data_IF_585596282139
#
_entry.id   IF_585596282139
#
_cell.length_a   1.000
_cell.length_b   1.000
_cell.length_c   1.000
_cell.angle_alpha   90.00
_cell.angle_beta   90.00
_cell.angle_gamma   90.00
#
_symmetry.space_group_name_H-M   'P 1'
#
loop_
_entity.id
_entity.type
_entity.pdbx_description
1 polymer ?
#
# COMPACT_ATOMS: atom_id res chain seq x y z
N UNK A 1 16.59 7.79 -9.44
CA UNK A 1 15.49 8.18 -9.19
C UNK A 1 14.06 9.05 -9.76
N UNK A 2 15.03 10.19 -10.89
CA UNK A 2 14.01 10.79 -11.33
C UNK A 2 13.61 9.73 -12.72
N UNK A 3 13.98 9.07 -13.02
CA UNK A 3 13.73 7.88 -14.53
C UNK A 3 12.20 7.13 -14.18
N UNK A 4 12.46 6.78 -12.86
CA UNK A 4 11.68 5.67 -11.83
C UNK A 4 10.77 6.00 -11.59
N UNK A 5 10.30 7.69 -11.50
CA UNK A 5 9.13 8.52 -11.26
C UNK A 5 8.29 8.90 -12.10
N UNK A 6 9.31 9.27 -13.34
CA UNK A 6 8.51 9.99 -14.55
C UNK A 6 7.89 8.03 -15.35
N UNK A 7 6.78 7.86 -15.63
CA UNK A 7 6.29 7.10 -16.01
C UNK A 7 7.07 6.85 -17.71
N UNK A 8 7.15 7.99 -18.43
CA UNK A 8 7.15 8.09 -20.25
C UNK A 8 8.69 7.56 -20.33
N UNK A 9 9.42 8.29 -19.00
CA UNK A 9 11.31 8.26 -19.59
C UNK A 9 11.29 6.66 -18.77
N UNK A 10 10.18 5.94 -17.97
CA UNK A 10 10.57 4.62 -17.24
C UNK A 10 9.99 4.18 -18.78
N UNK A 11 8.89 4.49 -19.39
CA UNK A 11 9.00 3.56 -20.85
C UNK A 11 9.73 3.31 -21.67
N UNK A 12 10.69 4.65 -22.13
CA UNK A 12 11.72 4.99 -23.07
C UNK A 12 12.60 3.79 -22.50
N UNK A 13 12.92 3.91 -20.80
CA UNK A 13 14.10 2.79 -20.76
C UNK A 13 13.94 1.81 -21.23
N UNK A 14 12.53 0.97 -20.59
CA UNK A 14 12.01 -0.37 -20.82
C UNK A 14 12.20 -0.52 -22.36
N UNK A 15 11.91 0.32 -23.03
CA UNK A 15 12.09 0.04 -24.73
C UNK A 15 13.43 0.28 -24.73
N UNK A 16 14.33 1.04 -24.76
CA UNK A 16 15.67 1.11 -25.29
C UNK A 16 16.74 -0.19 -24.61
N UNK A 17 16.84 -0.47 -23.59
CA UNK A 17 17.01 -1.72 -22.30
C UNK A 17 16.46 -3.40 -23.01
N UNK A 18 15.29 -2.88 -24.02
CA UNK A 18 14.56 -4.35 -24.21
C UNK A 18 14.62 -5.21 -22.68
N UNK A 19 14.17 -4.39 -21.86
CA UNK A 19 13.60 -5.13 -20.53
C UNK A 19 12.67 -6.57 -20.91
N UNK A 20 12.58 -7.57 -20.41
CA UNK A 20 11.96 -8.60 -20.31
C UNK A 20 11.14 -9.10 -19.50
N UNK A 21 12.11 -8.82 -18.34
CA UNK A 21 11.29 -9.16 -16.84
C UNK A 21 11.17 -7.55 -15.84
N UNK A 22 9.66 -7.39 -15.74
CA UNK A 22 9.79 -6.27 -15.08
C UNK A 22 8.99 -6.81 -13.68
N UNK A 23 9.67 -6.23 -12.69
CA UNK A 23 9.02 -6.44 -11.33
C UNK A 23 8.83 -4.85 -10.88
N UNK A 24 7.39 -5.15 -9.73
CA UNK A 24 7.07 -3.69 -9.96
C UNK A 24 5.97 -3.76 -8.56
N UNK A 25 5.84 -2.69 -7.91
CA UNK A 25 4.36 -2.80 -7.20
C UNK A 25 3.20 -2.36 -7.81
N UNK A 26 2.11 -2.77 -7.61
CA UNK A 26 1.25 -2.10 -8.18
C UNK A 26 0.14 -0.95 -9.11
N UNK A 27 0.41 0.20 -7.90
CA UNK A 27 0.45 1.32 -8.14
C UNK A 27 1.24 1.78 -8.93
N UNK A 28 2.80 1.56 -8.91
CA UNK A 28 3.44 2.14 -9.86
C UNK A 28 3.04 1.70 -11.78
N UNK A 29 2.55 0.05 -11.32
CA UNK A 29 2.63 -0.25 -12.64
C UNK A 29 0.96 0.66 -13.29
N UNK A 30 0.01 0.61 -12.51
CA UNK A 30 -0.68 1.22 -13.15
C UNK A 30 -0.37 2.94 -13.85
N UNK A 31 0.34 3.66 -12.96
CA UNK A 31 0.95 4.78 -14.10
C UNK A 31 1.86 4.93 -15.50
N UNK A 32 2.28 3.45 -15.40
CA UNK A 32 3.30 3.16 -16.70
C UNK A 32 2.34 2.41 -17.42
N UNK A 33 0.99 1.79 -17.16
CA UNK A 33 -0.15 0.75 -17.92
C UNK A 33 -0.62 2.21 -19.02
N UNK A 34 -1.07 3.41 -17.91
CA UNK A 34 -2.02 4.43 -18.40
C UNK A 34 -0.99 5.05 -19.54
N UNK A 35 0.06 5.41 -19.21
CA UNK A 35 1.17 6.13 -20.09
C UNK A 35 0.78 5.28 -21.11
N UNK A 36 1.59 3.52 -20.92
CA UNK A 36 1.74 3.24 -22.14
C UNK A 36 0.26 3.03 -23.30
N UNK A 37 -0.96 2.77 -22.64
CA UNK A 37 -2.10 2.44 -23.42
C UNK A 37 -2.29 3.54 -24.01
N UNK A 38 -1.78 5.12 -23.97
CA UNK A 38 -2.01 6.09 -24.52
C UNK A 38 -0.91 5.77 -25.79
N UNK A 39 -0.65 5.17 -25.77
CA UNK A 39 0.47 5.68 -27.63
C UNK A 39 0.08 4.27 -28.59
N UNK A 40 0.43 4.08 -29.84
CA UNK A 40 -0.19 3.18 -30.58
C UNK A 40 0.76 2.06 -30.82
N UNK A 41 1.45 1.75 -30.26
CA UNK A 41 2.83 0.93 -30.39
C UNK A 41 2.61 -0.20 -29.50
N UNK A 42 2.86 -1.20 -29.82
CA UNK A 42 3.38 -2.41 -28.84
C UNK A 42 5.09 -3.02 -28.99
N UNK A 43 5.64 -2.16 -28.83
CA UNK A 43 7.03 -2.63 -29.29
C UNK A 43 7.99 -3.10 -27.56
N UNK A 44 7.11 -3.03 -26.79
CA UNK A 44 7.85 -3.34 -25.64
C UNK A 44 8.41 -5.32 -25.76
N UNK A 45 9.18 -5.26 -24.55
CA UNK A 45 9.91 -7.13 -25.36
C UNK A 45 9.69 -7.79 -23.56
N UNK A 46 8.95 -6.77 -23.12
CA UNK A 46 8.25 -7.74 -21.83
C UNK A 46 7.78 -9.19 -21.78
N UNK A 47 8.60 -10.01 -21.00
CA UNK A 47 7.73 -11.33 -21.15
C UNK A 47 7.16 -11.96 -20.04
N UNK A 48 7.55 -11.19 -18.60
CA UNK A 48 7.20 -11.14 -17.36
C UNK A 48 6.49 -9.78 -16.63
N UNK A 49 5.43 -10.00 -16.52
CA UNK A 49 5.68 -9.20 -14.92
C UNK A 49 4.96 -9.51 -13.64
N UNK A 50 5.87 -8.89 -12.50
CA UNK A 50 5.75 -9.62 -11.73
C UNK A 50 5.24 -8.49 -10.37
N UNK A 51 4.21 -8.41 -10.01
CA UNK A 51 3.81 -7.48 -9.13
C UNK A 51 4.03 -8.37 -7.55
N UNK A 52 4.18 -7.13 -6.82
CA UNK A 52 4.53 -7.16 -5.23
C UNK A 52 4.53 -5.73 -4.00
N UNK A 53 4.62 -6.69 -3.05
CA UNK A 53 4.70 -5.10 -2.54
C UNK A 53 3.32 -4.80 -1.92
N UNK A 54 2.35 -4.83 -2.50
CA UNK A 54 0.94 -4.21 -2.68
C UNK A 54 -0.15 -5.18 -2.52
N UNK A 55 -1.24 -5.06 -2.40
CA UNK A 55 -2.67 -5.99 -2.76
C UNK A 55 -2.42 -5.55 -4.33
N UNK A 56 -2.71 -6.46 -5.28
CA UNK A 56 -3.05 -6.36 -7.20
C UNK A 56 -4.64 -6.39 -7.13
N UNK A 57 -4.81 -5.49 -7.96
CA UNK A 57 -6.13 -5.55 -8.28
C UNK A 57 -6.26 -5.82 -9.75
N UNK A 58 -6.39 -7.27 -10.01
CA UNK A 58 -6.28 -7.88 -11.34
C UNK A 58 -6.90 -7.48 -12.32
N UNK A 59 -8.34 -6.82 -12.58
CA UNK A 59 -9.24 -6.19 -13.34
C UNK A 59 -8.53 -5.09 -13.50
N UNK A 60 -8.20 -4.08 -12.79
CA UNK A 60 -6.96 -2.70 -13.43
C UNK A 60 -6.40 -3.02 -14.34
N UNK A 61 -5.56 -4.12 -14.41
CA UNK A 61 -4.20 -4.37 -15.12
C UNK A 61 -4.96 -5.46 -16.67
N UNK A 62 -6.20 -5.32 -16.78
CA UNK A 62 -7.07 -6.30 -17.95
C UNK A 62 -6.78 -5.60 -19.48
N UNK A 63 -6.47 -4.31 -19.29
CA UNK A 63 -6.42 -3.52 -20.74
C UNK A 63 -4.72 -3.74 -20.78
N UNK A 64 -3.86 -4.30 -20.23
CA UNK A 64 -2.43 -4.31 -20.65
C UNK A 64 -2.27 -5.76 -20.82
N UNK A 65 -3.31 -6.89 -20.77
CA UNK A 65 -2.76 -8.08 -21.02
C UNK A 65 -3.40 -8.07 -22.53
N UNK A 66 -5.03 -7.21 -23.08
CA UNK A 66 -5.31 -7.16 -24.35
C UNK A 66 -4.18 -6.91 -25.26
N UNK A 67 -3.35 -5.78 -24.67
CA UNK A 67 -2.19 -4.61 -25.65
C UNK A 67 -1.25 -6.18 -25.95
N UNK A 68 -0.71 -6.99 -24.71
CA UNK A 68 0.22 -7.86 -24.37
C UNK A 68 -0.24 -9.29 -24.03
N UNK A 69 -1.05 -9.83 -25.22
CA UNK A 69 -1.17 -10.56 -24.90
C UNK A 69 -0.37 -12.46 -24.37
N UNK A 70 0.79 -11.86 -25.13
CA UNK A 70 1.87 -12.78 -24.57
C UNK A 70 2.89 -12.78 -23.07
N UNK A 71 2.51 -11.38 -22.39
CA UNK A 71 2.76 -10.99 -21.22
C UNK A 71 2.43 -12.20 -20.22
N UNK A 72 3.29 -13.02 -19.52
CA UNK A 72 2.75 -13.36 -18.10
C UNK A 72 2.42 -12.28 -17.26
N UNK A 73 1.21 -12.43 -16.75
CA UNK A 73 1.34 -11.34 -15.32
C UNK A 73 1.45 -12.21 -13.85
N UNK A 74 2.32 -11.74 -13.28
CA UNK A 74 2.46 -13.03 -11.46
C UNK A 74 1.91 -12.07 -10.67
N UNK A 75 1.29 -12.27 -9.89
CA UNK A 75 0.82 -11.73 -8.67
C UNK A 75 1.32 -12.62 -7.56
N UNK A 76 2.56 -12.32 -6.68
CA UNK A 76 3.68 -12.60 -5.75
C UNK A 76 3.33 -11.86 -4.45
N UNK A 77 2.88 -12.53 -3.22
CA UNK A 77 2.61 -12.20 -1.96
C UNK A 77 3.85 -12.45 -1.34
N UNK A 78 4.47 -11.82 -0.10
CA UNK A 78 5.02 -11.83 0.35
C UNK A 78 5.96 -10.10 1.52
N UNK A 79 6.94 -10.61 2.39
CA UNK A 79 7.36 -9.57 3.44
C UNK A 79 8.44 -9.82 3.51
N UNK A 80 8.99 -8.54 4.45
CA UNK A 80 10.87 -8.76 4.31
C UNK A 80 10.95 -9.69 5.55
N UNK A 81 9.95 -10.42 6.31
CA UNK A 81 10.19 -11.19 7.32
C UNK A 81 10.33 -12.86 7.29
N UNK A 82 9.85 -12.77 5.89
CA UNK A 82 9.81 -13.83 4.91
C UNK A 82 10.74 -13.84 3.55
N UNK A 83 11.74 -13.31 3.60
CA UNK A 83 12.30 -13.54 2.81
C UNK A 83 11.85 -13.06 1.27
N UNK A 84 11.11 -11.52 1.17
CA UNK A 84 10.33 -11.03 -0.09
C UNK A 84 9.04 -11.91 -1.03
N UNK A 85 9.05 -12.85 -0.90
CA UNK A 85 8.11 -13.72 -1.87
C UNK A 85 7.83 -14.88 -0.99
N UNK A 86 6.43 -15.15 -0.94
CA UNK A 86 5.73 -16.39 0.01
C UNK A 86 4.95 -17.36 -0.79
N UNK A 87 4.36 -16.48 -2.01
CA UNK A 87 3.41 -16.97 -2.95
C UNK A 87 3.57 -16.46 -4.58
N UNK A 88 3.39 -17.30 -5.41
CA UNK A 88 3.26 -17.40 -6.77
C UNK A 88 1.92 -17.57 -7.41
N UNK A 89 1.49 -16.80 -8.19
CA UNK A 89 0.38 -16.89 -8.78
C UNK A 89 0.09 -16.46 -10.08
N UNK A 90 0.46 -17.41 -11.19
CA UNK A 90 0.25 -16.61 -12.39
C UNK A 90 -1.08 -16.37 -12.98
N UNK A 91 -1.63 -15.35 -13.44
CA UNK A 91 -3.29 -15.05 -13.60
C UNK A 91 -3.42 -15.22 -14.28
N UNK A 92 -4.62 -16.24 -14.73
CA UNK A 92 -5.75 -15.92 -15.89
C UNK A 92 -6.89 -15.17 -16.22
N UNK A 93 -6.98 -15.14 -17.47
CA UNK A 93 -8.65 -14.44 -17.94
C UNK A 93 -9.20 -14.45 -16.73
N UNK A 94 -9.72 -15.41 -16.02
CA UNK A 94 -10.66 -15.48 -15.16
C UNK A 94 -10.47 -14.61 -14.04
N UNK A 95 -8.90 -14.46 -13.29
CA UNK A 95 -8.77 -13.46 -12.18
C UNK A 95 -8.50 -12.13 -12.82
N UNK A 96 -8.11 -11.81 -13.89
CA UNK A 96 -8.21 -10.68 -14.53
C UNK A 96 -9.70 -9.73 -14.92
N UNK A 97 -10.92 -10.61 -14.67
CA UNK A 97 -11.90 -10.01 -14.64
C UNK A 97 -12.93 -9.99 -12.90
N UNK A 98 -11.78 -10.26 -12.46
CA UNK A 98 -12.03 -10.12 -10.34
C UNK A 98 -11.33 -9.10 -9.94
N UNK A 99 -12.19 -8.62 -8.61
CA UNK A 99 -11.32 -7.38 -7.92
C UNK A 99 -10.56 -7.85 -6.59
N UNK A 100 -10.48 -8.84 -6.65
CA UNK A 100 -10.00 -9.88 -5.31
C UNK A 100 -8.49 -10.35 -5.92
N UNK A 101 -7.68 -10.32 -4.51
CA UNK A 101 -5.99 -10.31 -4.92
C UNK A 101 -5.87 -11.67 -4.80
N UNK A 102 -6.08 -12.85 -5.88
CA UNK A 102 -5.80 -14.14 -5.47
C UNK A 102 -3.94 -13.94 -5.61
N UNK A 103 -3.42 -14.66 -4.43
CA UNK A 103 -2.02 -14.47 -4.40
C UNK A 103 -1.52 -15.63 -4.40
N UNK A 104 -2.28 -16.99 -4.94
CA UNK A 104 -1.70 -17.97 -5.71
C UNK A 104 -1.51 -19.42 -4.08
N UNK A 105 -0.73 -20.22 -4.42
CA UNK A 105 0.15 -21.09 -3.73
C UNK A 105 2.01 -21.03 -2.93
N UNK A 106 1.94 -21.28 -1.69
CA UNK A 106 3.28 -21.02 -1.20
C UNK A 106 4.25 -21.85 -2.53
N UNK A 107 5.57 -20.93 -2.22
CA UNK A 107 6.58 -21.54 -3.13
C UNK A 107 7.22 -22.82 -2.23
N UNK A 108 8.03 -23.21 -3.02
CA UNK A 108 8.32 -24.64 -2.41
C UNK A 108 9.21 -24.86 -1.14
N UNK A 109 9.78 -23.83 -1.19
CA UNK A 109 11.22 -23.68 0.48
C UNK A 109 10.07 -22.32 1.23
N UNK A 110 8.61 -22.74 1.11
CA UNK A 110 7.98 -22.33 2.33
C UNK A 110 6.87 -23.17 2.44
N UNK A 111 5.88 -23.06 3.68
CA UNK A 111 4.90 -23.62 4.05
C UNK A 111 3.58 -21.81 4.60
N UNK A 112 2.77 -22.14 4.55
CA UNK A 112 1.31 -21.31 4.36
C UNK A 112 0.62 -22.02 5.39
N UNK A 113 0.12 -21.01 6.58
CA UNK A 113 -0.97 -21.82 7.63
C UNK A 113 -1.92 -20.65 7.57
N UNK A 114 -3.31 -20.80 7.61
CA UNK A 114 -4.70 -19.98 7.69
C UNK A 114 -4.68 -20.18 9.19
N UNK A 115 -4.59 -19.31 10.38
CA UNK A 115 -4.68 -19.49 11.37
C UNK A 115 -5.60 -18.28 12.09
N UNK A 116 -6.41 -19.11 13.34
CA UNK A 116 -7.71 -18.06 13.88
C UNK A 116 -6.54 -17.37 15.60
N UNK A 117 -7.23 -16.38 15.81
CA UNK A 117 -6.99 -16.32 17.13
C UNK A 117 -6.28 -16.58 17.80
N UNK A 118 -6.06 -17.96 18.30
CA UNK A 118 -6.18 -18.88 19.09
C UNK A 118 -5.13 -19.83 18.34
N UNK A 119 -4.86 -19.41 17.02
CA UNK A 119 -3.74 -20.40 16.61
C UNK A 119 -4.53 -21.71 16.12
N UNK A 120 -5.75 -21.92 16.06
CA UNK A 120 -6.21 -23.01 15.11
C UNK A 120 -6.06 -23.09 13.64
N UNK A 121 -5.59 -24.33 12.99
CA UNK A 121 -6.17 -23.97 11.87
C UNK A 121 -7.49 -24.26 11.32
N UNK A 122 -7.72 -22.93 10.26
CA UNK A 122 -8.90 -22.65 9.77
C UNK A 122 -9.00 -23.83 8.79
N UNK A 123 -10.62 -24.46 7.85
CA UNK A 123 -11.01 -24.61 6.68
C UNK A 123 -11.14 -23.33 5.51
N UNK A 124 -10.78 -24.16 4.76
CA UNK A 124 -11.37 -23.32 3.61
C UNK A 124 -12.41 -22.64 3.58
N UNK A 125 -12.78 -21.43 2.76
CA UNK A 125 -13.48 -20.27 2.66
C UNK A 125 -13.45 -19.33 4.20
N UNK A 126 -12.81 -19.67 4.90
CA UNK A 126 -12.81 -18.61 6.14
C UNK A 126 -11.72 -18.03 5.96
N UNK A 127 -11.50 -16.24 6.61
CA UNK A 127 -10.79 -15.81 6.43
C UNK A 127 -10.15 -15.97 8.19
N UNK A 128 -8.38 -15.71 8.12
CA UNK A 128 -7.44 -16.19 9.09
C UNK A 128 -6.45 -15.47 8.77
N UNK A 129 -5.34 -15.11 10.16
CA UNK A 129 -3.76 -15.12 9.83
C UNK A 129 -2.73 -15.75 8.72
N UNK A 130 -2.50 -15.17 7.69
CA UNK A 130 -1.11 -16.02 7.30
C UNK A 130 -0.01 -16.18 8.11
N UNK A 131 -0.15 -17.35 8.49
CA UNK A 131 1.33 -17.77 9.15
C UNK A 131 2.35 -18.47 8.28
N UNK A 132 3.45 -18.37 8.79
CA UNK A 132 4.85 -18.66 7.56
C UNK A 132 5.98 -19.57 7.98
N UNK A 133 5.87 -20.71 7.49
CA UNK A 133 7.20 -21.46 8.09
C UNK A 133 7.94 -21.74 6.94
N UNK A 134 9.20 -21.94 7.59
CA UNK A 134 10.30 -22.71 5.94
C UNK A 134 11.95 -21.69 6.29
N UNK A 135 12.62 -22.26 5.48
CA UNK A 135 14.14 -21.37 4.95
C UNK A 135 13.94 -20.05 5.00
N UNK A 136 12.81 -19.47 4.58
CA UNK A 136 13.17 -18.06 3.96
C UNK A 136 12.19 -16.85 5.71
N UNK A 137 12.28 -17.99 6.40
CA UNK A 137 11.41 -17.19 7.84
C UNK A 137 13.20 -16.63 7.99
N UNK A 138 12.93 -15.43 8.82
CA UNK A 138 14.00 -14.71 9.09
C UNK A 138 14.29 -15.15 10.55
N UNK A 139 15.51 -14.78 11.31
CA UNK A 139 15.75 -15.30 12.41
C UNK A 139 15.22 -14.47 13.66
N UNK A 140 14.41 -13.21 13.77
CA UNK A 140 14.20 -12.22 14.36
C UNK A 140 14.60 -11.06 14.16
N UNK A 141 13.78 -10.37 15.00
CA UNK A 141 14.23 -8.44 14.78
C UNK A 141 15.15 -8.26 15.91
N UNK A 142 16.30 -7.60 15.18
CA UNK A 142 16.90 -7.03 16.30
C UNK A 142 17.09 -6.20 17.47
N UNK A 143 17.44 -6.46 18.80
CA UNK A 143 17.33 -5.45 19.66
C UNK A 143 15.43 -5.83 20.66
N UNK A 144 14.74 -6.55 19.80
CA UNK A 144 13.28 -6.10 19.92
C UNK A 144 12.87 -7.65 20.37
N UNK A 145 13.13 -7.91 21.51
CA UNK A 145 12.85 -9.44 22.25
C UNK A 145 11.64 -9.23 22.33
N UNK A 146 10.54 -8.25 22.77
CA UNK A 146 9.09 -8.37 22.52
C UNK A 146 8.47 -9.12 21.67
N UNK A 147 8.62 -8.15 20.44
CA UNK A 147 8.36 -8.29 18.94
C UNK A 147 8.78 -10.18 18.29
N UNK A 148 9.52 -10.14 18.80
CA UNK A 148 10.33 -11.91 18.43
C UNK A 148 9.03 -12.79 19.39
N UNK A 149 8.72 -12.52 20.58
CA UNK A 149 8.38 -13.39 21.47
C UNK A 149 7.08 -13.33 20.83
N UNK A 150 6.38 -12.53 20.37
CA UNK A 150 4.88 -12.10 19.55
C UNK A 150 4.94 -12.44 18.21
N UNK A 151 5.42 -12.80 17.32
CA UNK A 151 5.81 -12.69 15.88
C UNK A 151 6.05 -13.84 15.48
N UNK A 152 7.15 -14.64 16.16
CA UNK A 152 7.79 -15.74 16.06
C UNK A 152 7.28 -16.75 17.11
N UNK A 153 6.69 -17.83 16.77
CA UNK A 153 6.42 -18.79 17.54
C UNK A 153 6.32 -19.94 17.33
N UNK A 154 6.45 -21.21 17.99
CA UNK A 154 7.11 -22.58 17.62
C UNK A 154 5.75 -22.85 16.75
N UNK A 155 6.00 -23.64 15.99
CA UNK A 155 4.61 -23.73 15.07
C UNK A 155 3.87 -25.42 16.01
N UNK A 156 2.52 -25.09 16.07
CA UNK A 156 1.68 -25.39 16.49
C UNK A 156 2.03 -27.20 15.98
N UNK A 157 1.68 -27.34 14.61
CA UNK A 157 2.09 -28.37 13.93
C UNK A 157 3.18 -28.99 14.07
N UNK A 158 4.01 -28.42 13.82
CA UNK A 158 5.48 -29.16 13.35
C UNK A 158 6.14 -28.22 14.73
N UNK A 159 6.89 -28.90 15.82
CA UNK A 159 7.39 -28.46 16.92
C UNK A 159 8.96 -28.07 16.52
N UNK A 160 9.23 -28.57 15.75
CA UNK A 160 10.88 -28.23 15.05
C UNK A 160 10.83 -27.15 14.22
N UNK A 161 9.64 -26.24 13.76
CA UNK A 161 9.76 -25.06 13.10
C UNK A 161 9.92 -23.97 13.67
N UNK A 162 9.81 -23.12 13.15
CA UNK A 162 9.31 -21.53 13.76
C UNK A 162 8.24 -21.02 12.95
N UNK A 163 7.09 -20.32 13.54
CA UNK A 163 6.62 -19.94 12.46
C UNK A 163 6.24 -18.60 12.90
N UNK A 164 6.30 -17.40 11.81
CA UNK A 164 6.34 -16.40 12.05
C UNK A 164 4.63 -15.49 11.77
N UNK A 165 4.23 -15.06 12.29
CA UNK A 165 2.76 -14.40 12.16
C UNK A 165 2.98 -13.21 11.36
N UNK A 166 2.35 -13.29 10.19
CA UNK A 166 2.51 -11.96 9.39
C UNK A 166 1.46 -10.56 9.60
N UNK A 167 0.88 -10.74 10.27
CA UNK A 167 -0.20 -9.85 10.72
C UNK A 167 -1.41 -9.53 9.40
N UNK A 168 -1.00 -10.21 8.80
CA UNK A 168 -1.96 -10.22 6.97
C UNK A 168 -3.08 -10.91 7.29
N UNK A 169 -4.26 -10.95 6.48
CA UNK A 169 -5.27 -11.97 6.35
C UNK A 169 -5.29 -12.70 5.14
N UNK A 170 -5.97 -13.65 5.17
CA UNK A 170 -6.06 -14.45 3.70
C UNK A 170 -7.30 -15.42 3.78
N UNK A 171 -7.78 -15.96 2.53
CA UNK A 171 -9.05 -17.23 2.61
C UNK A 171 -8.22 -18.34 1.86
N UNK A 172 -8.12 -19.49 2.47
CA UNK A 172 -7.49 -20.70 1.44
C UNK A 172 -9.08 -21.00 0.77
N UNK A 173 -8.78 -20.91 -0.58
CA UNK A 173 -9.46 -21.58 -1.20
C UNK A 173 -9.86 -23.06 -1.31
N UNK A 174 -11.19 -23.55 -1.76
CA UNK A 174 -10.61 -25.17 -1.83
C UNK A 174 -9.98 -25.43 -2.96
N UNK A 175 -9.15 -25.28 -4.28
CA UNK A 175 -8.22 -25.30 -5.07
C UNK A 175 -6.37 -25.07 -4.38
N UNK A 176 -6.76 -24.60 -3.05
CA UNK A 176 -5.26 -24.57 -2.44
C UNK A 176 -4.91 -23.37 -2.60
N UNK A 177 -5.06 -22.27 -3.61
CA UNK A 177 -4.97 -21.13 -3.64
C UNK A 177 -5.05 -19.92 -2.62
N UNK A 178 -4.56 -19.19 -1.76
CA UNK A 178 -4.95 -18.29 -1.23
C UNK A 178 -5.18 -16.44 -1.64
N UNK A 179 -6.30 -16.00 -0.84
CA UNK A 179 -7.43 -14.81 -1.17
C UNK A 179 -6.43 -13.77 -0.45
N UNK A 180 -5.80 -12.87 -0.52
CA UNK A 180 -5.78 -11.77 0.20
C UNK A 180 -6.68 -10.85 1.01
N UNK A 181 -6.77 -10.97 2.15
CA UNK A 181 -8.29 -10.09 2.54
C UNK A 181 -7.28 -8.89 3.14
N UNK A 182 -6.56 -8.53 3.23
CA UNK A 182 -6.00 -7.18 3.90
C UNK A 182 -5.15 -7.65 5.04
N UNK A 183 -5.00 -6.42 6.39
CA UNK A 183 -4.38 -6.31 7.40
C UNK A 183 -4.99 -7.14 8.45
N UNK A 184 -4.77 -7.53 9.53
CA UNK A 184 -5.33 -7.77 10.77
C UNK A 184 -5.20 -6.61 11.89
N UNK A 185 -3.72 -6.06 11.54
CA UNK A 185 -3.62 -4.71 12.20
C UNK A 185 -3.42 -3.68 12.18
N UNK A 186 -2.70 -2.50 12.77
CA UNK A 186 -2.71 -1.08 11.92
C UNK A 186 -1.95 -0.47 10.79
N UNK A 187 -0.94 -1.82 10.64
CA UNK A 187 -0.05 -1.39 9.48
C UNK A 187 -0.59 -1.45 8.07
N UNK A 188 -0.16 -0.37 7.19
CA UNK A 188 -0.62 -0.19 5.88
C UNK A 188 0.58 -0.28 5.15
N UNK A 189 0.17 -0.36 3.69
CA UNK A 189 0.78 -0.25 2.49
C UNK A 189 0.87 1.27 1.67
N UNK A 190 1.53 2.10 1.51
CA UNK A 190 1.39 3.17 0.88
C UNK A 190 2.59 3.17 -0.62
N UNK A 191 2.38 3.25 -1.08
CA UNK A 191 2.75 3.19 -2.55
C UNK A 191 4.31 2.09 -2.92
N UNK A 192 3.78 0.97 -1.81
CA UNK A 192 4.61 -0.18 -2.05
C UNK A 192 5.65 -0.05 -0.59
N UNK A 193 5.78 1.36 0.05
CA UNK A 193 6.32 1.42 1.26
C UNK A 193 5.33 0.60 2.49
N UNK A 194 5.78 -0.16 3.27
CA UNK A 194 5.15 -0.37 4.94
C UNK A 194 5.69 0.76 5.92
N UNK A 195 4.50 1.30 6.47
CA UNK A 195 3.95 1.96 7.33
C UNK A 195 3.20 1.75 8.43
N UNK A 196 4.21 1.67 9.31
CA UNK A 196 3.35 1.64 10.93
C UNK A 196 2.71 2.97 11.34
N UNK A 197 1.24 2.48 11.26
CA UNK A 197 0.58 4.35 11.49
C UNK A 197 0.62 4.68 13.25
N UNK A 198 0.95 3.72 14.12
CA UNK A 198 1.48 4.18 15.44
C UNK A 198 2.79 4.74 15.83
N UNK A 199 3.56 4.31 14.77
CA UNK A 199 5.18 5.41 14.94
C UNK A 199 4.87 6.79 14.65
N UNK A 200 3.86 7.07 13.28
CA UNK A 200 3.47 8.26 13.41
C UNK A 200 2.68 9.02 14.43
N UNK A 201 1.97 8.28 15.01
CA UNK A 201 0.90 8.57 15.75
C UNK A 201 1.66 9.06 16.89
N UNK A 202 2.52 8.35 17.63
CA UNK A 202 3.41 8.64 18.88
C UNK A 202 4.41 9.85 18.43
N UNK A 203 4.47 9.87 17.41
CA UNK A 203 5.61 11.27 17.36
C UNK A 203 5.05 12.34 17.03
N UNK A 204 4.19 12.22 16.66
CA UNK A 204 2.65 13.95 16.55
C UNK A 204 2.27 13.85 18.28
N UNK A 205 1.56 12.49 19.03
CA UNK A 205 1.53 12.71 20.18
C UNK A 205 2.26 13.51 21.30
N UNK A 206 3.51 13.47 20.80
CA UNK A 206 4.92 14.07 21.69
C UNK A 206 4.96 15.60 21.13
N UNK A 207 4.33 15.95 20.47
CA UNK A 207 4.46 17.23 20.02
C UNK A 207 3.46 18.37 20.87
N UNK A 208 3.27 19.27 21.14
CA UNK A 208 3.10 20.21 22.16
C UNK A 208 1.56 20.56 21.61
N UNK A 209 0.88 20.97 22.37
CA UNK A 209 -0.74 20.79 22.43
C UNK A 209 -1.60 19.92 21.62
N UNK A 210 -0.90 19.21 21.53
CA UNK A 210 -1.73 17.71 20.51
C UNK A 210 -2.36 16.55 21.96
N UNK A 211 -3.03 16.17 22.13
CA UNK A 211 -4.11 15.57 23.19
C UNK A 211 -4.19 13.99 22.62
N UNK A 212 -4.87 14.20 21.31
CA UNK A 212 -4.80 12.73 20.86
C UNK A 212 -4.41 12.79 18.95
N UNK A 213 -4.28 12.20 18.85
CA UNK A 213 -3.70 11.67 17.09
C UNK A 213 -4.34 10.42 17.04
N UNK A 214 -4.35 10.14 15.47
CA UNK A 214 -5.18 9.24 14.16
C UNK A 214 -4.60 9.33 13.21
N UNK A 215 -3.51 8.15 12.67
CA UNK A 215 -3.47 8.53 11.41
C UNK A 215 -4.22 7.12 10.79
N UNK A 216 -4.62 7.77 9.38
CA UNK A 216 -5.31 6.74 8.41
C UNK A 216 -4.90 6.67 7.11
N UNK A 217 -5.08 5.83 6.45
CA UNK A 217 -4.42 6.02 5.03
C UNK A 217 -6.34 6.25 4.28
N UNK A 218 -6.27 7.04 3.61
CA UNK A 218 -7.62 7.38 2.91
C UNK A 218 -7.06 7.27 1.44
N UNK A 219 -8.35 7.39 0.59
CA UNK A 219 -8.33 7.80 -1.17
C UNK A 219 -8.83 8.47 -1.51
N UNK A 220 -8.07 9.55 -1.95
CA UNK A 220 -8.30 10.50 -2.77
C UNK A 220 -9.27 10.55 -3.69
N UNK A 221 -9.95 11.39 -3.97
CA UNK A 221 -11.10 12.03 -5.52
C UNK A 221 -10.53 11.37 -6.81
N UNK A 222 -8.77 11.49 -6.86
CA UNK A 222 -7.87 10.64 -7.85
C UNK A 222 -7.80 8.89 -7.85
N UNK A 223 -7.53 8.49 -6.76
CA UNK A 223 -7.94 7.06 -6.08
C UNK A 223 -6.43 6.74 -6.25
N UNK A 224 -5.63 8.31 -5.25
CA UNK A 224 -4.16 7.66 -5.02
C UNK A 224 -4.66 7.63 -3.26
N UNK A 225 -3.49 6.77 -3.16
CA UNK A 225 -3.86 6.84 -1.65
C UNK A 225 -2.87 7.72 -0.41
N UNK A 226 -3.54 8.23 0.32
CA UNK A 226 -3.02 9.46 1.10
C UNK A 226 -3.10 8.86 2.68
N UNK A 227 -2.00 9.63 3.22
CA UNK A 227 -2.06 10.35 4.79
C UNK A 227 -2.48 11.38 5.51
N UNK A 228 -3.88 10.50 6.14
CA UNK A 228 -4.52 11.74 6.72
C UNK A 228 -4.05 11.82 8.70
N UNK A 229 -3.70 12.68 9.38
CA UNK A 229 -3.40 13.12 10.63
C UNK A 229 -4.96 13.58 10.95
N UNK A 230 -5.25 12.99 12.25
CA UNK A 230 -6.77 13.16 12.89
C UNK A 230 -6.12 13.63 14.15
N UNK A 231 -6.44 14.66 14.69
CA UNK A 231 -6.01 15.28 15.80
C UNK A 231 -6.69 16.27 16.85
N UNK A 232 -6.69 16.11 18.55
CA UNK A 232 -7.35 16.90 18.55
C UNK A 232 -6.10 17.72 19.97
N UNK A 233 -6.28 19.59 19.84
CA UNK A 233 -5.57 19.85 20.21
C UNK A 233 -6.21 20.68 21.70
N UNK A 234 -5.39 21.18 22.34
CA UNK A 234 -5.80 22.07 24.09
C UNK A 234 -4.98 23.25 23.48
N UNK A 235 -4.22 23.97 22.45
CA UNK A 235 -3.59 25.08 22.15
C UNK A 235 -3.21 25.33 20.84
N UNK A 236 -2.31 26.55 20.78
CA UNK A 236 -2.21 26.94 18.90
C UNK A 236 -1.23 25.81 18.52
N UNK A 237 -2.13 25.35 17.29
CA UNK A 237 -1.10 24.45 16.40
C UNK A 237 -0.51 24.59 15.13
N UNK A 238 0.48 24.77 14.73
CA UNK A 238 1.24 24.92 13.58
C UNK A 238 1.73 23.88 13.05
N UNK A 239 0.37 23.41 12.08
CA UNK A 239 1.30 22.29 10.90
C UNK A 239 2.10 22.36 9.89
N UNK A 240 2.46 23.54 9.78
CA UNK A 240 3.65 23.76 8.82
C UNK A 240 4.90 23.23 9.67
N UNK A 241 5.45 23.71 11.13
CA UNK A 241 6.31 23.36 11.83
C UNK A 241 5.98 22.00 12.18
N UNK A 242 4.76 21.34 12.58
CA UNK A 242 5.27 19.54 13.03
C UNK A 242 5.38 19.17 11.26
N UNK A 243 5.08 19.63 10.30
CA UNK A 243 5.61 18.55 8.96
C UNK A 243 6.95 18.54 9.36
N UNK A 244 7.70 19.97 9.68
CA UNK A 244 9.22 20.21 9.31
C UNK A 244 9.67 19.40 10.18
N UNK A 245 9.13 19.06 11.67
CA UNK A 245 9.51 17.87 12.82
C UNK A 245 9.04 16.96 12.14
N UNK A 246 8.37 16.18 11.94
CA UNK A 246 7.97 14.99 11.17
C UNK A 246 9.21 14.57 10.05
N UNK A 247 9.56 15.48 9.05
CA UNK A 247 10.64 14.80 8.38
C UNK A 247 11.53 15.09 8.86
N UNK A 248 12.11 15.34 10.04
CA UNK A 248 13.58 15.02 10.62
C UNK A 248 13.44 13.48 11.02
N UNK A 249 12.13 13.57 11.74
CA UNK A 249 12.75 11.91 12.38
C UNK A 249 12.03 10.90 11.27
N UNK A 250 10.83 11.08 10.74
CA UNK A 250 10.29 9.90 9.36
C UNK A 250 10.54 10.22 8.29
N UNK A 251 10.67 9.64 7.77
CA UNK A 251 10.74 8.86 6.12
C UNK A 251 9.91 9.89 5.44
N UNK A 252 10.08 10.32 4.43
CA UNK A 252 9.13 11.36 3.87
C UNK A 252 7.88 11.24 3.42
N UNK A 253 7.81 9.41 3.00
CA UNK A 253 6.03 8.66 3.03
C UNK A 253 5.54 8.61 3.60
N UNK A 254 6.27 8.51 5.33
CA UNK A 254 5.54 8.47 6.54
C UNK A 254 4.78 9.63 6.76
N UNK A 255 5.43 11.14 6.18
CA UNK A 255 4.70 11.89 6.64
C UNK A 255 3.17 12.05 6.34
N UNK A 256 2.29 12.47 7.21
CA UNK A 256 0.98 12.65 6.50
C UNK A 256 0.49 14.19 5.80
N UNK A 257 0.23 14.04 4.73
CA UNK A 257 -0.11 15.23 3.84
C UNK A 257 -1.23 15.98 4.14
N UNK A 258 -2.56 15.80 4.83
CA UNK A 258 -3.25 16.25 5.63
C UNK A 258 -3.33 16.21 7.23
N UNK A 259 -3.52 17.27 7.80
CA UNK A 259 -3.80 17.34 9.37
C UNK A 259 -5.21 17.68 9.35
N UNK A 260 -6.25 17.16 10.18
CA UNK A 260 -7.43 17.55 10.27
C UNK A 260 -7.66 17.38 12.12
N UNK A 261 -7.97 18.94 12.31
CA UNK A 261 -8.90 19.41 13.45
C UNK A 261 -9.61 18.09 13.56
N UNK A 262 -10.44 17.35 14.99
CA UNK A 262 -11.67 17.21 15.26
C UNK A 262 -11.65 17.34 17.19
N UNK A 263 -13.28 17.71 17.39
CA UNK A 263 -13.03 17.75 18.53
C UNK A 263 -13.66 16.62 19.48
N UNK A 264 -13.73 15.33 18.75
CA UNK A 264 -13.41 14.09 19.16
C UNK A 264 -13.56 12.98 18.02
N UNK A 265 -12.34 11.83 18.72
CA UNK A 265 -12.15 10.79 18.19
C UNK A 265 -13.16 10.05 18.11
N UNK A 266 -13.62 9.32 16.29
CA UNK A 266 -14.89 8.43 16.27
C UNK A 266 -14.85 6.88 17.48
N UNK A 267 -15.19 6.70 17.98
CA UNK A 267 -15.14 4.99 18.73
C UNK A 267 -16.33 3.82 18.00
N UNK A 268 -15.72 2.86 18.09
CA UNK A 268 -16.97 1.49 17.68
C UNK A 268 -17.44 1.00 19.54
N UNK A 269 -18.49 0.71 19.14
CA UNK A 269 -19.11 -0.40 20.49
C UNK A 269 -18.12 -0.85 21.56
N UNK A 270 -16.52 -1.22 20.95
CA UNK A 270 -15.89 -1.71 21.49
C UNK A 270 -14.75 -0.92 22.04
N UNK A 271 -15.34 0.02 22.25
CA UNK A 271 -14.50 1.39 22.45
C UNK A 271 -13.03 1.70 21.48
N UNK A 272 -12.80 1.08 20.37
CA UNK A 272 -11.48 1.49 19.60
C UNK A 272 -12.08 2.37 18.59
N UNK A 273 -10.97 3.11 18.10
CA UNK A 273 -10.90 3.77 17.19
C UNK A 273 -11.72 3.25 16.39
N UNK A 274 -12.78 4.09 15.21
CA UNK A 274 -13.39 3.72 14.13
C UNK A 274 -13.31 4.45 12.89
N UNK A 275 -11.80 3.97 12.25
CA UNK A 275 -11.17 4.67 11.20
C UNK A 275 -12.07 4.85 10.25
N UNK A 276 -12.93 4.07 9.85
CA UNK A 276 -13.55 3.91 8.30
C UNK A 276 -14.66 5.46 8.58
N UNK A 277 -14.58 5.68 9.76
CA UNK A 277 -15.41 6.94 9.71
C UNK A 277 -14.85 8.07 9.45
N UNK A 278 -13.96 8.50 9.92
CA UNK A 278 -12.74 9.35 10.11
C UNK A 278 -13.07 10.16 8.41
N UNK A 279 -13.78 11.65 8.76
CA UNK A 279 -13.50 12.09 7.41
C UNK A 279 -12.61 12.42 6.25
N UNK A 280 -12.73 12.52 4.56
CA UNK A 280 -12.12 12.67 3.84
C UNK A 280 -10.92 14.07 4.57
N UNK A 281 -10.20 14.63 3.97
CA UNK A 281 -9.68 15.68 3.85
C UNK A 281 -10.30 16.68 3.40
N UNK A 282 -10.88 17.43 3.91
CA UNK A 282 -11.90 18.31 2.77
C UNK A 282 -10.36 19.39 1.93
N UNK A 283 -10.45 19.13 0.60
CA UNK A 283 -9.35 19.99 -0.21
C UNK A 283 -10.12 21.09 0.02
N UNK A 284 -10.18 21.76 0.59
CA UNK A 284 -10.74 23.46 0.68
C UNK A 284 -9.42 23.97 -0.13
N UNK A 285 -9.81 24.39 -1.03
CA UNK A 285 -9.05 25.35 -2.44
C UNK A 285 -8.87 26.42 -1.35
N UNK A 286 -7.66 26.96 -1.40
CA UNK A 286 -7.95 28.23 -0.18
C UNK A 286 -8.28 29.11 -1.03
N UNK A 287 -8.90 29.79 0.28
CA UNK A 287 -9.79 30.74 -0.06
C UNK A 287 -8.96 32.24 -0.41
N UNK A 288 -7.28 32.24 -0.77
CA UNK A 288 -6.68 32.90 -1.56
C UNK A 288 -6.85 32.88 -2.78
N UNK A 289 -7.26 33.18 -3.76
CA UNK A 289 -7.40 32.98 -4.95
C UNK A 289 -6.51 33.84 -5.49
N UNK A 290 -4.67 33.66 -5.20
CA UNK A 290 -4.06 35.39 -5.79
C UNK A 290 -4.19 34.63 -7.60
N UNK A 291 -4.80 35.81 -7.85
CA UNK A 291 -5.29 36.01 -9.45
C UNK A 291 -3.96 36.16 -10.30
N UNK A 292 -4.00 35.60 -11.51
CA UNK A 292 -2.97 35.54 -12.43
C UNK A 292 -2.45 36.86 -12.54
N UNK A 293 -1.14 37.34 -12.87
CA UNK A 293 -0.49 38.64 -12.74
C UNK A 293 -0.49 39.39 -14.64
N UNK A 294 -0.23 38.00 -15.33
CA UNK A 294 -0.06 38.15 -16.56
C UNK A 294 -0.35 36.97 -17.29
N UNK A 295 -0.48 37.19 -18.69
CA UNK A 295 -0.91 35.71 -19.86
C UNK A 295 -0.54 34.71 -19.35
N UNK A 296 1.01 34.52 -18.80
CA UNK A 296 1.33 33.29 -19.11
C UNK A 296 0.79 32.92 -17.71
N UNK A 297 1.10 33.67 -16.25
CA UNK A 297 0.50 33.12 -15.25
C UNK A 297 -1.12 32.36 -15.63
N UNK A 298 -2.01 33.01 -16.23
CA UNK A 298 -3.12 32.60 -16.85
C UNK A 298 -3.00 31.13 -17.26
N UNK A 299 -2.09 31.46 -19.07
CA UNK A 299 -2.04 30.13 -19.30
C UNK A 299 -1.25 29.08 -18.52
N UNK A 300 -0.55 29.06 -17.36
CA UNK A 300 -0.42 27.91 -16.35
C UNK A 300 -1.38 28.15 -16.08
N UNK A 301 -1.99 28.49 -15.67
CA UNK A 301 -3.08 28.08 -14.19
C UNK A 301 -4.11 27.32 -15.23
N UNK A 302 -4.62 27.89 -16.34
CA UNK A 302 -5.42 26.71 -17.16
C UNK A 302 -4.86 26.00 -17.62
N UNK A 303 -4.02 25.42 -17.86
CA UNK A 303 -3.06 24.06 -18.16
C UNK A 303 -3.11 23.12 -17.12
N UNK A 304 -3.19 23.65 -15.59
CA UNK A 304 -2.64 23.11 -14.27
C UNK A 304 -4.42 22.72 -13.99
N UNK A 305 -5.27 23.75 -13.95
CA UNK A 305 -6.88 23.49 -14.22
C UNK A 305 -7.40 22.34 -15.05
N UNK A 306 -7.10 21.95 -15.96
CA UNK A 306 -6.96 21.02 -16.88
C UNK A 306 -6.55 19.73 -16.92
N UNK A 307 -5.19 19.68 -16.29
CA UNK A 307 -4.44 18.53 -15.72
C UNK A 307 -4.85 17.83 -14.67
N UNK A 308 -5.21 18.93 -13.55
CA UNK A 308 -5.63 18.55 -12.34
C UNK A 308 -6.75 18.04 -11.84
N UNK A 309 -7.43 18.76 -12.89
CA UNK A 309 -9.66 18.76 -12.94
C UNK A 309 -9.88 19.44 -11.68
N UNK A 310 -9.23 20.37 -11.48
CA UNK A 310 -9.80 21.08 -10.46
C UNK A 310 -10.00 22.81 -10.33
N UNK A 311 -11.34 23.26 -10.00
CA UNK A 311 -12.36 24.55 -10.62
C UNK A 311 -11.21 25.66 -10.63
N UNK A 312 -10.45 25.83 -9.57
CA UNK A 312 -9.46 27.12 -9.21
C UNK A 312 -8.01 26.29 -8.67
N UNK A 313 -7.00 27.23 -9.34
CA UNK A 313 -5.40 27.13 -8.63
C UNK A 313 -5.26 28.69 -8.05
N UNK A 314 -4.28 28.18 -7.38
CA UNK A 314 -3.74 29.58 -6.43
C UNK A 314 -1.96 29.20 -6.42
#
# INVERSE_FOLDING_TARGET
>A
EDIAQDPNKFLNLLRKEKVTVLNQTPTYFYYLQNAELKLNDSNLKIRYIIFGGEALKPNAIKSWKEKYNNTKLINMYGITETTVHVTFKELSNVDLSLSTSNIGKPIPTLKVYILDKYQKLLPPGIAGEICVTGAGVFKGYLNRPDLNQTKLISNPYNQSEIMYRSGDSAILNYDGTLEYCGRIDSQIKIRGFRVELGEIEEKILNLPNITSCVVAKKTDQFQHDILCAYYIKNGPVDISKIKSLLHKDLAPYMVPQYFIELEHLPYNHNGKINRNILPLPNIVQNKNIIHPRNNIDKTIIDILVEILHVDNIS
#
